data_IF_638467869997
#
_entry.id   IF_638467869997
#
_cell.length_a   1.000
_cell.length_b   1.000
_cell.length_c   1.000
_cell.angle_alpha   90.00
_cell.angle_beta   90.00
_cell.angle_gamma   90.00
#
_symmetry.space_group_name_H-M   'P 1'
#
loop_
_entity.id
_entity.type
_entity.pdbx_description
1 polymer ?
#
# COMPACT_ATOMS: atom_id res chain seq x y z
N UNK A 1 -6.20 38.87 31.23
CA UNK A 1 -4.59 38.64 30.72
C UNK A 1 -4.88 36.89 30.68
N UNK A 2 -4.10 36.13 29.68
CA UNK A 2 -4.33 34.95 29.42
C UNK A 2 -3.73 33.68 30.09
N UNK A 3 -4.80 33.31 30.73
CA UNK A 3 -4.13 31.38 30.91
C UNK A 3 -4.27 31.20 30.10
N UNK A 4 -2.73 30.86 29.61
CA UNK A 4 -2.18 30.04 28.89
C UNK A 4 -1.10 29.13 30.25
N UNK A 5 -1.59 28.53 30.34
CA UNK A 5 -0.90 27.07 31.29
C UNK A 5 -0.19 26.58 30.07
N UNK A 6 0.74 27.28 29.78
CA UNK A 6 2.21 25.95 29.65
C UNK A 6 1.89 24.87 30.24
N UNK A 7 2.00 23.91 29.46
CA UNK A 7 1.87 22.60 30.16
C UNK A 7 3.27 22.77 30.61
N UNK A 8 4.04 22.02 30.95
CA UNK A 8 5.76 21.82 31.38
C UNK A 8 5.75 21.16 30.10
N UNK A 9 7.17 20.53 30.12
CA UNK A 9 7.37 19.45 29.46
C UNK A 9 7.31 18.36 29.56
N UNK A 10 6.93 17.89 30.48
CA UNK A 10 6.39 16.95 31.72
C UNK A 10 5.61 16.34 30.90
N UNK A 11 4.51 17.26 31.72
CA UNK A 11 3.04 17.19 31.40
C UNK A 11 2.66 17.10 29.53
N UNK A 12 3.08 17.41 28.63
CA UNK A 12 2.93 17.37 27.37
C UNK A 12 3.72 15.94 27.28
N UNK A 13 4.87 15.10 28.02
CA UNK A 13 5.47 14.62 27.24
C UNK A 13 4.41 12.93 28.04
N UNK A 14 3.57 13.08 29.21
CA UNK A 14 2.89 12.39 29.46
C UNK A 14 1.60 12.09 29.15
N UNK A 15 1.46 13.30 28.30
CA UNK A 15 -0.16 13.68 27.50
C UNK A 15 0.34 12.61 26.04
N UNK A 16 1.75 13.08 25.65
CA UNK A 16 2.09 11.43 24.26
C UNK A 16 1.70 10.71 24.77
N UNK A 17 2.74 9.95 25.89
CA UNK A 17 2.84 8.65 26.43
C UNK A 17 1.27 8.07 26.14
N UNK A 18 -0.06 8.63 26.98
CA UNK A 18 -1.17 8.13 27.44
C UNK A 18 -1.55 8.31 25.96
N UNK A 19 -1.69 9.20 25.00
CA UNK A 19 -1.85 9.03 23.69
C UNK A 19 -1.56 7.78 23.13
N UNK A 20 -0.04 7.40 22.82
CA UNK A 20 0.27 6.03 22.20
C UNK A 20 -0.34 4.84 23.10
N UNK A 21 -0.36 4.92 24.27
CA UNK A 21 -1.22 3.44 24.87
C UNK A 21 -2.64 3.64 24.79
N UNK A 22 -3.29 4.71 24.34
CA UNK A 22 -4.86 4.52 24.30
C UNK A 22 -5.14 4.23 23.01
N UNK A 23 -3.96 4.63 21.68
CA UNK A 23 -3.95 4.58 20.04
C UNK A 23 -3.84 3.31 20.15
N UNK A 24 -2.82 2.41 21.08
CA UNK A 24 -3.14 1.04 20.85
C UNK A 24 -1.40 0.70 19.93
N UNK A 25 -0.31 2.13 20.01
CA UNK A 25 0.84 2.18 18.64
C UNK A 25 1.67 1.19 20.13
N UNK A 26 1.49 1.38 21.07
CA UNK A 26 2.77 0.84 22.35
C UNK A 26 2.05 -0.83 22.14
N UNK A 27 1.08 -1.24 22.43
CA UNK A 27 0.74 -2.79 22.09
C UNK A 27 1.33 -3.02 20.64
N UNK A 28 1.04 -2.26 19.93
CA UNK A 28 1.16 -2.99 18.27
C UNK A 28 2.74 -3.15 17.95
N UNK A 29 3.98 -1.94 18.42
CA UNK A 29 4.83 -2.45 18.85
C UNK A 29 5.60 -2.99 19.58
N UNK A 30 5.25 -3.42 20.56
CA UNK A 30 5.28 -4.82 21.88
C UNK A 30 5.13 -5.69 21.03
N UNK A 31 4.17 -6.23 19.86
CA UNK A 31 3.93 -7.29 19.35
C UNK A 31 5.01 -7.77 18.26
N UNK A 32 4.84 -6.88 17.72
CA UNK A 32 5.87 -6.26 16.38
C UNK A 32 7.74 -7.20 17.33
N UNK A 33 7.84 -6.46 18.13
CA UNK A 33 9.28 -6.79 18.76
C UNK A 33 9.45 -8.13 19.54
N UNK A 34 7.89 -8.53 20.48
CA UNK A 34 7.96 -10.04 20.76
C UNK A 34 7.88 -10.84 19.58
N UNK A 35 7.70 -10.59 18.23
CA UNK A 35 7.21 -11.64 17.33
C UNK A 35 8.55 -11.87 16.87
N UNK A 36 9.60 -10.61 16.31
CA UNK A 36 11.19 -10.61 16.26
C UNK A 36 11.81 -11.67 17.39
N UNK A 37 11.74 -11.28 18.52
CA UNK A 37 12.13 -12.26 19.80
C UNK A 37 11.89 -13.58 19.70
N UNK A 38 10.55 -14.02 19.06
CA UNK A 38 10.27 -15.24 18.86
C UNK A 38 10.66 -15.96 17.81
N UNK A 39 11.16 -15.69 16.81
CA UNK A 39 11.42 -15.55 16.03
C UNK A 39 12.89 -16.79 15.64
N UNK A 40 12.87 -17.99 15.22
CA UNK A 40 13.31 -18.80 15.40
C UNK A 40 15.11 -19.15 14.76
N UNK A 41 15.10 -18.68 13.64
CA UNK A 41 16.27 -17.85 12.97
C UNK A 41 16.22 -16.08 12.73
N UNK A 42 16.84 -15.42 13.41
CA UNK A 42 16.69 -14.36 13.54
C UNK A 42 16.76 -13.47 11.67
N UNK A 43 15.88 -12.71 11.06
CA UNK A 43 15.87 -12.24 9.68
C UNK A 43 17.34 -11.21 9.78
N UNK A 44 17.95 -11.06 8.49
CA UNK A 44 19.20 -10.87 8.39
C UNK A 44 19.09 -9.52 7.96
N UNK A 45 17.52 -8.71 7.84
CA UNK A 45 17.01 -7.34 8.04
C UNK A 45 16.20 -7.31 8.91
N UNK A 46 16.13 -6.87 10.32
CA UNK A 46 15.30 -6.75 11.31
C UNK A 46 14.64 -5.86 11.06
N UNK A 47 15.15 -4.60 10.18
CA UNK A 47 14.07 -3.53 9.98
C UNK A 47 12.75 -3.69 8.97
N UNK A 48 13.13 -4.48 8.26
CA UNK A 48 12.36 -4.89 6.77
C UNK A 48 10.83 -5.86 7.36
N UNK A 49 11.27 -6.98 8.30
CA UNK A 49 10.84 -7.37 8.93
C UNK A 49 9.60 -6.65 10.15
N UNK A 50 10.53 -5.72 10.75
CA UNK A 50 9.43 -4.83 11.16
C UNK A 50 8.17 -3.78 10.37
N UNK A 51 8.76 -3.28 9.12
CA UNK A 51 8.01 -2.88 8.02
C UNK A 51 6.64 -3.83 7.57
N UNK A 52 7.12 -4.89 7.45
CA UNK A 52 6.28 -6.32 6.60
C UNK A 52 5.22 -6.27 8.22
N UNK A 53 5.65 -6.39 9.34
CA UNK A 53 4.89 -7.32 10.15
C UNK A 53 4.08 -5.47 10.99
N UNK A 54 4.08 -4.33 10.24
CA UNK A 54 3.29 -3.09 10.83
C UNK A 54 2.24 -2.80 9.95
N UNK A 55 2.63 -3.64 7.88
CA UNK A 55 1.73 -3.81 7.27
C UNK A 55 1.91 -2.37 6.41
N UNK A 56 3.28 -2.01 6.43
CA UNK A 56 3.98 -0.67 5.61
C UNK A 56 4.44 -1.51 3.93
N UNK A 57 4.04 -0.86 3.36
CA UNK A 57 4.94 -1.57 2.10
C UNK A 57 6.57 -1.50 2.04
N UNK A 58 6.88 -2.86 2.10
CA UNK A 58 8.58 -2.15 1.27
C UNK A 58 8.86 -2.00 0.48
N UNK A 59 10.18 -1.80 -0.16
CA UNK A 59 10.58 -0.69 -0.92
C UNK A 59 10.24 -1.89 -2.21
N UNK A 60 10.08 -3.41 -1.84
CA UNK A 60 10.24 -4.74 -3.25
C UNK A 60 8.61 -4.22 -3.60
N UNK A 61 7.43 -4.17 -2.47
CA UNK A 61 6.50 -3.95 -2.66
C UNK A 61 6.21 -3.12 -3.63
N UNK A 62 6.71 -2.05 -3.74
CA UNK A 62 6.08 -1.01 -4.53
C UNK A 62 7.11 -0.96 -5.29
N UNK A 63 7.91 -1.66 -6.32
CA UNK A 63 8.38 -2.23 -7.23
C UNK A 63 7.76 -3.11 -7.93
N UNK A 64 7.30 -4.19 -7.05
CA UNK A 64 6.45 -5.44 -7.64
C UNK A 64 4.92 -4.50 -8.10
N UNK A 65 4.58 -3.67 -7.52
CA UNK A 65 3.21 -2.80 -7.43
C UNK A 65 3.44 -1.87 -9.12
N UNK A 66 4.39 -0.98 -9.11
CA UNK A 66 4.79 -0.71 -10.37
C UNK A 66 4.84 -1.63 -11.27
N UNK A 67 6.07 -2.39 -11.29
CA UNK A 67 6.00 -3.21 -12.54
C UNK A 67 4.67 -4.55 -12.96
N UNK A 68 3.70 -4.07 -12.29
CA UNK A 68 2.36 -5.22 -12.03
C UNK A 68 1.52 -3.84 -12.84
N UNK A 69 1.55 -2.46 -13.04
CA UNK A 69 0.60 -1.61 -13.00
C UNK A 69 1.12 -0.88 -14.54
N UNK A 70 2.02 -1.05 -14.66
CA UNK A 70 2.70 -1.22 -15.98
C UNK A 70 2.48 -2.74 -17.26
N UNK A 71 2.83 -3.45 -16.85
CA UNK A 71 1.84 -4.53 -17.38
C UNK A 71 0.49 -4.63 -17.46
N UNK A 72 -0.53 -4.65 -16.73
CA UNK A 72 -1.96 -3.84 -16.96
C UNK A 72 -1.94 -2.62 -17.60
N UNK A 73 -1.33 -1.40 -17.96
CA UNK A 73 -1.63 -0.73 -18.72
C UNK A 73 -0.95 -1.41 -19.97
N UNK A 74 -0.35 -1.86 -20.51
CA UNK A 74 0.04 -2.88 -21.77
C UNK A 74 -1.06 -3.34 -21.80
N UNK A 75 -1.26 -4.35 -21.10
CA UNK A 75 -2.92 -4.99 -21.91
C UNK A 75 -4.23 -4.30 -21.81
N UNK A 76 -4.23 -3.56 -21.53
CA UNK A 76 -5.18 -2.90 -22.01
C UNK A 76 -4.64 -2.09 -23.15
N UNK A 77 -3.79 -1.22 -23.38
CA UNK A 77 -3.98 -1.01 -25.04
C UNK A 77 -3.55 -1.83 -25.51
N UNK A 78 -2.86 -2.83 -25.59
CA UNK A 78 -3.03 -4.07 -26.85
C UNK A 78 -4.64 -4.51 -26.98
N UNK A 79 -5.47 -5.05 -25.72
CA UNK A 79 -6.54 -5.44 -25.56
C UNK A 79 -7.65 -4.00 -26.56
N UNK A 80 -7.64 -2.66 -25.82
CA UNK A 80 -8.10 -1.60 -27.07
C UNK A 80 -8.00 -1.63 -28.30
N UNK A 81 -6.68 -2.17 -28.80
CA UNK A 81 -6.20 -2.20 -30.13
C UNK A 81 -7.15 -3.60 -30.95
N UNK A 82 -7.30 -4.90 -30.31
CA UNK A 82 -7.86 -5.44 -30.64
C UNK A 82 -9.38 -5.13 -30.72
N UNK A 83 -9.42 -4.53 -29.73
CA UNK A 83 -11.58 -4.40 -29.29
C UNK A 83 -11.64 -3.54 -30.84
N UNK A 84 -10.67 -2.26 -31.33
CA UNK A 84 -10.86 -1.22 -32.32
C UNK A 84 -10.60 -2.00 -33.86
N UNK A 85 -9.32 -3.39 -33.50
CA UNK A 85 -9.71 -3.67 -35.16
C UNK A 85 -10.66 -4.86 -35.49
N UNK A 86 -11.36 -5.13 -34.45
CA UNK A 86 -12.47 -6.02 -34.10
C UNK A 86 -13.38 -5.56 -34.47
N UNK A 87 -14.05 -4.53 -34.21
CA UNK A 87 -15.17 -3.09 -34.30
C UNK A 87 -15.14 -3.13 -35.85
N UNK A 88 -14.11 -2.42 -36.48
CA UNK A 88 -13.47 -2.65 -37.67
C UNK A 88 -14.34 -3.41 -38.65
N UNK A 89 -13.88 -4.56 -38.09
CA UNK A 89 -13.82 -5.37 -39.18
C UNK A 89 -15.47 -6.12 -39.05
N UNK A 90 -15.86 -5.94 -38.15
CA UNK A 90 -17.52 -6.58 -37.88
C UNK A 90 -18.34 -4.96 -38.77
N UNK A 91 -18.01 -3.66 -38.53
CA UNK A 91 -18.66 -2.71 -39.28
C UNK A 91 -18.88 -2.65 -40.86
N UNK A 92 -17.28 -3.59 -41.22
CA UNK A 92 -17.24 -3.56 -42.38
C UNK A 92 -17.84 -4.72 -43.23
N UNK A 93 -17.86 -6.01 -42.60
CA UNK A 93 -18.84 -6.93 -42.74
C UNK A 93 -20.27 -6.62 -42.65
N UNK A 94 -20.63 -6.40 -41.85
CA UNK A 94 -22.00 -5.83 -41.81
C UNK A 94 -22.40 -5.05 -42.85
N UNK A 95 -21.89 -3.95 -43.47
CA UNK A 95 -21.71 -2.85 -44.37
C UNK A 95 -22.01 -3.67 -45.69
N UNK A 96 -21.30 -5.32 -46.33
CA UNK A 96 -21.18 -5.86 -47.09
C UNK A 96 -22.15 -6.79 -47.17
N UNK A 97 -22.51 -7.33 -46.37
CA UNK A 97 -23.96 -8.29 -45.82
C UNK A 97 -25.43 -7.82 -45.99
N UNK A 98 -25.74 -6.21 -46.21
CA UNK A 98 -26.61 -5.69 -46.08
C UNK A 98 -27.32 -4.92 -47.84
N UNK A 99 -26.45 -5.86 -48.63
CA UNK A 99 -26.65 -5.43 -50.05
C UNK A 99 -27.57 -6.43 -51.11
N UNK A 100 -27.72 -7.69 -50.46
CA UNK A 100 -28.43 -8.30 -51.06
C UNK A 100 -30.61 -8.39 -51.02
#
# INVERSE_FOLDING_TARGET
KAVVLAMSGESKKEEFRKYLERSGVIDALTKVLVALYEEPEKPSNALDFIKQYLGAPTSGDVEAMKAEKDELLKKVDDLSKQLQEKSEKLEALQSSAGGE
#
